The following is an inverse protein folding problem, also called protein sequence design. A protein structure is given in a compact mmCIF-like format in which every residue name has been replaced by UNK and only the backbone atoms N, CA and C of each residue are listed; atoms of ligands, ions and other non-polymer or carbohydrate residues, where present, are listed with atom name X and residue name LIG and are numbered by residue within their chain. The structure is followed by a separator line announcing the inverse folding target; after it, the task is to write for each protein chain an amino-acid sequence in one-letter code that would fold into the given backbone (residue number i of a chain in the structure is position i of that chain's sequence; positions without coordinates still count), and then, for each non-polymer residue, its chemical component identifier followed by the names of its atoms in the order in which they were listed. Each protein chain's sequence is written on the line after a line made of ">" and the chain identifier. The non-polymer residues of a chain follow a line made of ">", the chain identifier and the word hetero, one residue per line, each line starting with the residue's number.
data_IF_297158231142
#
_entry.id   IF_297158231142
#
_cell.length_a   1.000
_cell.length_b   1.000
_cell.length_c   1.000
_cell.angle_alpha   90.00
_cell.angle_beta   90.00
_cell.angle_gamma   90.00
#
_symmetry.space_group_name_H-M   'P 1'
#
loop_
_entity.id
_entity.type
_entity.pdbx_description
1 polymer ?
#
# COMPACT_ATOMS: atom_id res chain seq x y z
N UNK A 1 8.72 -19.44 -4.31
CA UNK A 1 8.34 -19.49 -2.85
C UNK A 1 9.41 -19.63 -2.00
N UNK A 2 9.27 -19.20 -0.76
CA UNK A 2 10.13 -19.42 0.17
C UNK A 2 9.89 -20.33 1.02
N UNK A 3 10.30 -21.55 0.83
CA UNK A 3 10.33 -22.61 0.79
C UNK A 3 11.54 -23.55 2.48
N UNK A 4 12.21 -22.81 2.60
CA UNK A 4 13.18 -22.55 3.57
C UNK A 4 12.74 -22.47 4.78
N UNK A 5 12.38 -23.43 5.81
CA UNK A 5 12.16 -23.61 7.36
C UNK A 5 12.85 -21.74 8.32
N UNK A 6 14.20 -21.43 7.75
CA UNK A 6 14.91 -20.55 8.40
C UNK A 6 14.25 -19.33 7.75
N UNK A 7 13.53 -19.04 6.82
CA UNK A 7 12.86 -18.00 6.49
C UNK A 7 11.29 -17.96 6.64
N UNK A 8 11.02 -18.16 8.01
CA UNK A 8 9.56 -17.79 8.43
C UNK A 8 9.07 -16.24 8.75
N UNK A 9 10.21 -15.80 9.26
CA UNK A 9 10.28 -14.33 9.91
C UNK A 9 9.96 -13.53 8.50
N UNK A 10 10.65 -13.84 7.20
CA UNK A 10 10.18 -13.02 5.98
C UNK A 10 8.56 -13.62 5.17
N UNK A 11 8.42 -14.65 5.45
CA UNK A 11 7.10 -14.95 5.35
C UNK A 11 6.04 -14.72 5.87
N UNK A 12 6.15 -14.41 7.57
CA UNK A 12 5.39 -13.90 7.79
C UNK A 12 4.93 -12.31 7.89
N UNK A 13 6.17 -11.61 7.44
CA UNK A 13 6.46 -10.48 6.60
C UNK A 13 5.82 -10.21 5.84
N UNK A 14 5.78 -10.94 4.75
CA UNK A 14 5.34 -10.78 3.38
C UNK A 14 4.00 -11.17 3.41
N UNK A 15 3.49 -12.01 4.34
CA UNK A 15 1.89 -12.31 4.68
C UNK A 15 1.35 -10.97 5.05
N UNK A 16 1.96 -10.51 6.29
CA UNK A 16 1.43 -9.03 6.61
C UNK A 16 1.27 -8.07 5.46
N UNK A 17 2.25 -7.62 4.57
CA UNK A 17 2.22 -6.97 3.31
C UNK A 17 1.18 -7.31 2.44
N UNK A 18 1.14 -8.68 2.00
CA UNK A 18 0.11 -8.96 0.85
C UNK A 18 -1.49 -8.68 1.70
N UNK A 19 -1.37 -9.11 2.79
CA UNK A 19 -2.97 -8.63 3.66
C UNK A 19 -3.12 -6.45 3.29
N UNK A 20 -2.54 -6.30 3.82
CA UNK A 20 -2.65 -5.19 3.42
C UNK A 20 -2.60 -4.45 1.64
N UNK A 21 -2.16 -5.24 0.80
CA UNK A 21 -2.54 -5.02 -0.62
C UNK A 21 -3.63 -5.53 -1.03
N UNK A 22 -4.42 -6.36 -0.53
CA UNK A 22 -5.57 -6.58 -1.09
C UNK A 22 -6.82 -6.20 0.03
N UNK A 23 -6.87 -5.34 1.03
CA UNK A 23 -7.79 -4.67 1.74
C UNK A 23 -7.16 -2.96 1.09
N UNK A 24 -6.46 -2.72 0.82
CA UNK A 24 -5.98 -1.81 -0.43
C UNK A 24 -7.07 -1.75 -1.35
N UNK A 25 -6.89 -2.92 -2.00
CA UNK A 25 -7.18 -3.24 -3.79
C UNK A 25 -8.77 -3.37 -3.40
N UNK A 26 -9.48 -3.75 -2.26
CA UNK A 26 -10.57 -4.18 -1.95
C UNK A 26 -11.56 -2.48 -1.74
N UNK A 27 -10.85 -1.67 -1.21
CA UNK A 27 -11.51 -0.07 -0.87
C UNK A 27 -10.80 0.36 -2.12
N UNK A 28 -9.98 0.02 -2.82
CA UNK A 28 -10.04 1.08 -4.26
C UNK A 28 -11.21 0.49 -5.57
N UNK A 29 -11.29 -1.44 -5.61
CA UNK A 29 -12.62 -1.55 -6.14
C UNK A 29 -13.90 -0.77 -5.74
N UNK A 30 -14.17 -0.55 -4.54
CA UNK A 30 -15.71 -0.56 -3.81
C UNK A 30 -15.49 1.06 -4.14
N UNK A 31 -14.81 1.83 -4.35
CA UNK A 31 -14.71 3.47 -4.49
C UNK A 31 -14.19 4.08 -6.29
N UNK A 32 -13.76 2.96 -6.69
CA UNK A 32 -13.36 3.34 -8.54
C UNK A 32 -15.10 3.29 -8.84
N UNK A 33 -15.93 1.96 -8.48
CA UNK A 33 -17.40 1.89 -9.13
C UNK A 33 -17.97 2.95 -8.69
N UNK A 34 -17.97 4.03 -7.22
CA UNK A 34 -18.51 5.53 -7.08
C UNK A 34 -17.88 6.02 -8.43
N UNK A 35 -16.75 6.50 -8.22
CA UNK A 35 -16.24 7.28 -9.06
C UNK A 35 -16.86 7.54 -10.39
N UNK A 36 -16.57 6.21 -11.52
CA UNK A 36 -17.25 5.89 -12.63
C UNK A 36 -18.60 6.46 -12.73
N UNK A 37 -19.92 6.59 -11.15
CA UNK A 37 -20.98 7.05 -11.70
C UNK A 37 -21.25 8.06 -11.24
N UNK A 38 -20.13 8.95 -10.53
CA UNK A 38 -19.89 10.50 -10.82
C UNK A 38 -19.15 11.14 -10.38
N UNK A 39 -19.04 12.15 -11.52
CA UNK A 39 -17.50 12.71 -11.92
C UNK A 39 -17.13 13.94 -10.54
N UNK A 40 -18.04 14.20 -9.94
CA UNK A 40 -17.33 15.06 -8.89
C UNK A 40 -16.26 14.38 -8.29
N UNK A 41 -15.83 13.37 -7.99
CA UNK A 41 -15.25 12.36 -7.36
C UNK A 41 -13.64 12.42 -8.08
N UNK A 42 -12.91 14.09 -8.17
CA UNK A 42 -11.45 14.43 -8.60
C UNK A 42 -10.88 13.57 -7.39
N UNK A 43 -10.98 12.45 -6.46
CA UNK A 43 -10.76 11.97 -5.33
C UNK A 43 -9.73 10.99 -5.68
N UNK A 44 -9.66 9.95 -6.46
CA UNK A 44 -8.95 9.09 -6.75
C UNK A 44 -7.55 9.22 -6.56
N UNK A 45 -7.44 10.57 -8.05
CA UNK A 45 -6.12 11.32 -7.98
C UNK A 45 -5.32 11.78 -7.28
N UNK A 46 -5.86 12.28 -6.12
CA UNK A 46 -5.35 12.99 -4.94
C UNK A 46 -5.17 11.91 -3.71
N UNK A 47 -5.77 11.05 -3.84
CA UNK A 47 -5.30 9.66 -3.34
C UNK A 47 -4.26 9.48 -3.57
N UNK A 48 -4.31 8.64 -5.18
CA UNK A 48 -2.84 8.35 -5.75
C UNK A 48 -1.79 9.12 -5.34
N UNK A 49 -1.50 10.29 -5.47
CA UNK A 49 -0.73 11.55 -5.07
C UNK A 49 -0.47 11.21 -3.53
N UNK A 50 -1.41 11.11 -2.34
CA UNK A 50 -0.66 10.92 -1.13
C UNK A 50 -0.18 9.19 -1.32
N UNK A 51 -0.05 8.26 -2.10
CA UNK A 51 0.47 6.87 -2.20
C UNK A 51 1.79 6.97 -2.60
N UNK A 52 1.79 8.33 -4.46
CA UNK A 52 3.03 8.49 -4.08
C UNK A 52 4.33 9.20 -3.65
N UNK A 53 3.72 10.48 -2.93
CA UNK A 53 4.49 10.90 -1.82
C UNK A 53 5.28 10.18 -1.03
N UNK A 54 3.78 9.55 -0.29
CA UNK A 54 4.65 8.20 0.86
C UNK A 54 4.86 8.85 2.02
N UNK A 55 4.35 10.04 2.52
CA UNK A 55 4.75 10.65 3.57
C UNK A 55 3.37 10.81 4.81
N UNK A 56 4.14 10.49 6.19
CA UNK A 56 2.37 10.39 6.92
C UNK A 56 1.69 11.44 6.85
N UNK A 57 2.17 12.45 7.12
CA UNK A 57 1.67 14.21 7.15
C UNK A 57 0.54 13.69 6.13
N UNK A 58 0.90 13.34 4.43
CA UNK A 58 0.04 13.25 3.20
C UNK A 58 -1.26 12.66 3.57
N UNK A 59 -1.50 11.71 4.55
CA UNK A 59 -2.50 10.93 5.02
C UNK A 59 -3.62 12.09 5.41
N UNK A 60 -3.63 13.52 5.99
CA UNK A 60 -4.39 14.30 6.03
C UNK A 60 -5.54 14.38 4.75
N UNK A 61 -4.70 14.28 3.61
CA UNK A 61 -5.53 14.44 1.98
C UNK A 61 -5.95 13.25 1.83
N UNK A 62 -6.27 12.35 2.67
CA UNK A 62 -7.14 11.02 2.35
C UNK A 62 -8.52 11.40 3.08
N UNK A 63 -9.58 10.91 2.35
CA UNK A 63 -10.66 10.63 3.27
C UNK A 63 -10.58 9.73 4.57
N UNK A 64 -11.57 10.25 5.49
CA UNK A 64 -11.23 10.11 6.89
C UNK A 64 -11.15 8.43 6.98
N UNK A 65 -11.71 7.49 6.10
CA UNK A 65 -11.74 6.31 6.30
C UNK A 65 -10.54 5.34 5.92
N UNK A 66 -9.96 6.00 4.88
CA UNK A 66 -8.30 5.17 4.09
C UNK A 66 -7.38 6.48 5.11
N UNK A 67 -7.43 7.05 6.08
CA UNK A 67 -6.23 7.69 6.63
C UNK A 67 -5.92 6.17 8.09
N UNK A 68 -6.51 5.42 8.78
CA UNK A 68 -6.26 4.58 9.15
C UNK A 68 -5.69 3.72 8.53
N UNK A 69 -6.14 2.82 8.03
CA UNK A 69 -5.15 1.79 6.86
C UNK A 69 -4.14 2.37 6.12
N UNK A 70 -4.07 3.79 5.80
CA UNK A 70 -2.80 4.28 5.38
C UNK A 70 -1.36 4.50 6.52
N UNK A 71 -2.41 4.91 7.51
CA UNK A 71 -1.01 4.76 8.75
C UNK A 71 -0.66 3.91 8.89
N UNK A 72 -1.43 2.41 8.86
CA UNK A 72 -0.94 1.07 9.19
C UNK A 72 -0.06 0.36 7.94
N UNK A 73 -0.08 0.72 6.65
CA UNK A 73 0.35 0.42 5.79
C UNK A 73 1.31 1.16 5.70
N UNK A 74 1.61 2.57 6.05
CA UNK A 74 2.79 3.17 6.50
C UNK A 74 3.67 2.53 7.26
N UNK A 75 3.31 2.53 8.41
CA UNK A 75 4.28 1.62 9.66
C UNK A 75 4.70 0.40 9.20
N UNK A 76 3.72 -0.73 8.88
CA UNK A 76 3.83 -2.10 8.26
C UNK A 76 5.06 -1.92 6.95
N UNK A 77 5.02 -1.57 6.51
CA UNK A 77 5.98 -1.00 5.18
C UNK A 77 7.59 -0.84 5.88
N UNK A 78 7.68 0.59 6.48
CA UNK A 78 8.59 1.08 7.13
C UNK A 78 9.31 0.04 8.25
N UNK A 79 8.22 -0.83 9.09
CA UNK A 79 8.95 -1.66 10.11
C UNK A 79 9.53 -3.32 9.02
N UNK A 80 8.97 -3.71 7.91
CA UNK A 80 9.52 -4.77 6.85
C UNK A 80 10.69 -4.27 7.19
N UNK A 81 10.80 -2.84 6.22
CA UNK A 81 12.14 -2.25 5.51
C UNK A 81 13.18 -1.87 6.44
N UNK A 82 13.04 -1.74 7.81
CA UNK A 82 13.42 -1.89 8.85
C UNK A 82 14.49 -3.13 9.32
N UNK A 83 13.41 -4.09 9.74
CA UNK A 83 14.34 -5.22 9.88
C UNK A 83 14.68 -5.89 8.92
N UNK A 84 14.18 -5.76 7.50
CA UNK A 84 15.46 -6.83 6.43
C UNK A 84 16.19 -5.80 6.52
N UNK A 85 16.48 -4.73 6.82
CA UNK A 85 17.96 -3.81 6.54
C UNK A 85 19.07 -4.19 7.56
N UNK A 86 18.03 -4.03 8.64
CA UNK A 86 19.31 -4.64 9.84
C UNK A 86 19.38 -6.08 9.66
N UNK A 87 19.12 -7.08 9.25
CA UNK A 87 19.60 -8.25 8.82
C UNK A 87 20.43 -8.84 7.88
N UNK A 88 20.20 -8.23 6.59
CA UNK A 88 20.69 -8.09 5.32
C UNK A 88 21.36 -7.12 4.41
N UNK A 89 21.32 -5.40 5.35
CA UNK A 89 21.96 -4.26 5.07
C UNK A 89 21.63 -4.35 3.66
N UNK A 90 20.13 -4.54 3.62
CA UNK A 90 19.39 -4.07 1.86
C UNK A 90 18.21 -3.30 2.93
N UNK A 91 17.49 -2.22 2.23
CA UNK A 91 16.24 -2.28 2.70
C UNK A 91 15.34 -2.13 1.49
N UNK A 92 13.85 -3.12 1.40
CA UNK A 92 13.21 -2.90 0.51
C UNK A 92 12.15 -2.23 0.08
N UNK A 93 12.00 -1.28 0.97
CA UNK A 93 11.23 -0.04 1.54
C UNK A 93 10.48 0.27 0.01
N UNK A 94 11.45 0.89 -1.10
CA UNK A 94 11.25 1.85 -2.11
C UNK A 94 10.61 0.33 -3.32
N UNK A 95 10.77 -0.95 -2.93
CA UNK A 95 10.28 -2.01 -3.71
C UNK A 95 8.62 -2.49 -3.37
N UNK A 96 8.33 -2.07 -1.96
CA UNK A 96 7.46 -2.52 -1.67
C UNK A 96 6.11 -1.12 -1.87
N UNK A 97 7.15 -0.03 -1.89
CA UNK A 97 5.77 1.07 -2.33
C UNK A 97 5.54 1.20 -3.66
N UNK A 98 6.47 0.77 -4.35
CA UNK A 98 6.28 0.73 -5.76
C UNK A 98 5.29 -0.63 -6.42
N UNK A 99 5.37 -1.49 -5.08
CA UNK A 99 4.16 -2.64 -5.66
C UNK A 99 2.68 -2.32 -5.34
N UNK A 100 2.79 -1.73 -4.09
CA UNK A 100 1.32 -0.63 -3.61
C UNK A 100 1.04 0.27 -4.58
N UNK A 101 1.89 0.84 -5.19
CA UNK A 101 1.40 2.14 -6.19
C UNK A 101 1.02 1.58 -7.59
N UNK A 102 1.55 0.51 -8.05
CA UNK A 102 1.30 -0.68 -8.98
C UNK A 102 0.30 -0.92 -8.81
N UNK A 103 -0.40 -1.42 -8.08
CA UNK A 103 -1.41 -2.49 -7.76
C UNK A 103 -2.76 -1.23 -8.05
N UNK A 104 -2.79 -0.09 -7.48
CA UNK A 104 -3.57 1.12 -7.44
C UNK A 104 -3.74 1.80 -9.05
N UNK A 105 -2.59 1.82 -9.79
CA UNK A 105 -2.59 2.34 -11.28
C UNK A 105 -3.03 1.06 -12.01
N UNK A 106 -2.68 -0.10 -11.68
CA UNK A 106 -3.41 -1.18 -12.51
C UNK A 106 -4.54 -0.81 -12.49
N UNK A 107 -5.33 -0.57 -11.34
CA UNK A 107 -7.32 -0.14 -11.42
C UNK A 107 -7.40 1.14 -11.97
N UNK A 108 -6.76 2.19 -12.51
CA UNK A 108 -6.75 3.19 -13.00
C UNK A 108 -6.95 2.89 -14.68
N UNK A 109 -6.24 1.65 -14.69
CA UNK A 109 -6.31 1.30 -16.23
C UNK A 109 -7.00 0.52 -17.18
N UNK A 110 -7.81 -0.34 -15.96
CA UNK A 110 -8.92 -0.82 -16.69
C UNK A 110 -10.37 -0.13 -16.60
N UNK A 111 -10.51 0.68 -16.35
CA UNK A 111 -11.75 1.93 -16.68
C UNK A 111 -11.23 2.76 -17.99
#
# INVERSE_FOLDING_TARGET
>A
MLNDPKMSQQRIELAKFNSFVYVIDDIFDVYGTIEEINPLHSSYKNDLLVYKTWELCAMMDLREYMRSTYKVLYNTINSIGYNIYKIYGRNPTQNLRNTVLFTMLLKLNRT
#
